data_IF_131533928711
#
_entry.id   IF_131533928711
#
_cell.length_a   1.000
_cell.length_b   1.000
_cell.length_c   1.000
_cell.angle_alpha   90.00
_cell.angle_beta   90.00
_cell.angle_gamma   90.00
#
_symmetry.space_group_name_H-M   'P 1'
#
loop_
_entity.id
_entity.type
_entity.pdbx_description
1 polymer ?
#
# COMPACT_ATOMS: atom_id res chain seq x y z
N UNK A 1 2.39 -14.36 -8.84
CA UNK A 1 2.66 -12.90 -9.11
C UNK A 1 2.06 -12.52 -10.47
N UNK A 2 1.99 -11.21 -10.40
CA UNK A 2 1.57 -10.78 -11.76
C UNK A 2 2.75 -10.18 -12.83
N UNK A 3 2.90 -9.99 -13.92
CA UNK A 3 4.17 -9.06 -14.30
C UNK A 3 3.32 -7.86 -14.13
N UNK A 4 4.08 -6.68 -13.44
CA UNK A 4 4.16 -5.34 -13.74
C UNK A 4 4.69 -4.78 -15.20
N UNK A 5 4.12 -4.55 -16.44
CA UNK A 5 5.30 -3.88 -17.63
C UNK A 5 6.01 -3.21 -17.25
N UNK A 6 7.24 -3.09 -18.02
CA UNK A 6 8.14 -2.02 -18.12
C UNK A 6 7.42 -0.55 -18.46
N UNK A 7 7.73 0.51 -18.22
CA UNK A 7 7.37 2.35 -18.87
C UNK A 7 7.03 2.90 -17.80
N UNK A 8 6.40 4.47 -18.40
CA UNK A 8 6.34 5.31 -17.58
C UNK A 8 5.59 5.74 -16.61
N UNK A 9 5.51 6.31 -15.48
CA UNK A 9 4.04 6.26 -14.45
C UNK A 9 4.48 7.72 -13.84
N UNK A 10 3.79 8.46 -13.29
CA UNK A 10 3.47 9.50 -12.25
C UNK A 10 3.53 8.70 -10.48
N UNK A 11 4.28 9.14 -10.06
CA UNK A 11 4.47 8.62 -8.68
C UNK A 11 4.16 10.53 -7.71
N UNK A 12 2.88 10.35 -6.87
CA UNK A 12 2.63 10.83 -5.92
C UNK A 12 1.72 12.06 -6.37
N UNK A 13 1.28 13.04 -6.56
CA UNK A 13 0.20 14.18 -6.31
C UNK A 13 1.21 15.62 -7.24
N UNK A 14 0.27 16.09 -7.85
CA UNK A 14 0.52 17.00 -8.69
C UNK A 14 0.73 18.16 -7.20
N UNK A 15 1.09 19.56 -6.62
CA UNK A 15 0.82 20.40 -6.02
C UNK A 15 -0.15 21.25 -6.25
N UNK A 16 -0.57 21.20 -6.99
CA UNK A 16 -1.33 22.31 -7.99
C UNK A 16 -2.62 21.95 -8.13
N UNK A 17 -2.68 20.58 -7.86
CA UNK A 17 -4.26 19.82 -8.51
C UNK A 17 -5.19 20.30 -7.40
N UNK A 18 -6.88 20.29 -8.20
CA UNK A 18 -7.54 21.02 -7.85
C UNK A 18 -7.93 19.79 -6.33
N UNK A 19 -7.83 18.48 -6.72
CA UNK A 19 -7.84 17.47 -5.51
C UNK A 19 -7.37 18.20 -3.90
N UNK A 20 -6.55 18.82 -3.78
CA UNK A 20 -5.58 19.66 -2.60
C UNK A 20 -6.62 20.44 -1.99
N UNK A 21 -7.72 21.31 -3.39
CA UNK A 21 -8.36 22.21 -2.79
C UNK A 21 -9.61 22.15 -1.52
N UNK A 22 -9.60 20.64 -2.05
CA UNK A 22 -10.82 20.07 -0.66
C UNK A 22 -10.25 19.14 0.60
N UNK A 23 -8.82 19.41 0.53
CA UNK A 23 -7.82 19.04 1.68
C UNK A 23 -7.34 20.08 2.59
N UNK A 24 -7.74 19.58 3.89
CA UNK A 24 -7.38 20.62 4.80
C UNK A 24 -5.88 21.02 4.39
N UNK A 25 -5.28 22.12 4.84
CA UNK A 25 -4.07 22.91 4.40
C UNK A 25 -3.12 21.83 5.43
N UNK A 26 -3.42 21.11 6.19
CA UNK A 26 -2.54 20.54 7.12
C UNK A 26 -2.72 18.71 7.00
N UNK A 27 -2.90 18.44 6.00
CA UNK A 27 -3.91 16.84 5.63
C UNK A 27 -2.16 16.37 5.06
N UNK A 28 -1.90 15.00 5.24
CA UNK A 28 -0.99 14.05 4.95
C UNK A 28 -0.86 13.96 3.67
N UNK A 29 -1.26 14.22 2.63
CA UNK A 29 -0.88 14.27 1.25
C UNK A 29 0.37 15.08 0.79
N UNK A 30 0.93 16.31 1.43
CA UNK A 30 1.97 16.83 1.42
C UNK A 30 3.12 16.17 1.25
N UNK A 31 2.90 14.96 2.06
CA UNK A 31 3.94 13.78 2.20
C UNK A 31 4.59 13.03 0.31
N UNK A 32 3.04 13.39 -0.04
CA UNK A 32 3.22 12.51 -1.45
C UNK A 32 3.47 13.83 -3.10
N UNK A 33 4.12 14.73 -2.30
CA UNK A 33 4.69 15.80 -3.23
C UNK A 33 5.82 16.15 -3.45
N UNK A 34 5.94 16.65 -4.34
CA UNK A 34 5.43 17.21 -5.77
C UNK A 34 5.35 15.80 -6.36
N UNK A 35 4.69 15.37 -7.58
CA UNK A 35 4.57 14.39 -8.39
C UNK A 35 6.14 14.22 -9.28
N UNK A 36 6.31 12.76 -9.65
CA UNK A 36 7.59 12.42 -10.27
C UNK A 36 7.13 11.44 -10.91
N UNK A 37 8.13 12.17 -11.99
CA UNK A 37 7.97 10.96 -13.03
C UNK A 37 9.03 10.56 -13.24
N UNK A 38 8.54 9.15 -13.06
CA UNK A 38 9.72 7.48 -12.89
C UNK A 38 9.65 6.66 -14.65
N UNK A 39 10.52 6.23 -15.37
CA UNK A 39 10.46 4.73 -16.03
C UNK A 39 10.72 3.88 -15.17
N UNK A 40 9.99 2.62 -15.12
CA UNK A 40 9.99 1.47 -14.16
C UNK A 40 10.43 0.43 -14.66
N UNK A 41 11.80 -0.37 -14.84
CA UNK A 41 11.46 -1.49 -15.54
C UNK A 41 10.59 -2.74 -14.82
N UNK A 42 10.47 -3.48 -15.65
CA UNK A 42 9.56 -4.56 -15.43
C UNK A 42 9.67 -5.10 -13.96
N UNK A 43 8.46 -5.69 -13.47
CA UNK A 43 8.56 -6.18 -12.10
C UNK A 43 7.49 -7.23 -12.29
N UNK A 44 7.67 -8.12 -10.78
CA UNK A 44 6.49 -9.06 -10.51
C UNK A 44 6.28 -8.16 -9.08
N UNK A 45 4.76 -8.40 -9.00
CA UNK A 45 4.12 -8.17 -8.09
C UNK A 45 3.08 -9.39 -7.48
N UNK A 46 3.09 -9.82 -6.09
CA UNK A 46 1.64 -10.80 -5.89
C UNK A 46 0.52 -9.99 -6.05
N UNK A 47 -0.27 -10.72 -6.48
CA UNK A 47 -1.51 -10.75 -6.76
C UNK A 47 -2.77 -10.25 -5.91
N UNK A 48 -2.25 -11.14 -4.39
CA UNK A 48 -2.89 -10.43 -3.26
C UNK A 48 -2.17 -10.39 -2.19
N UNK A 49 -2.19 -9.84 -1.39
CA UNK A 49 -1.67 -9.74 0.21
C UNK A 49 -1.17 -11.35 0.89
N UNK A 50 -0.09 -11.48 1.55
CA UNK A 50 0.37 -12.81 2.17
C UNK A 50 -0.77 -13.22 3.15
N UNK A 51 -1.07 -14.06 3.15
CA UNK A 51 -2.12 -14.76 3.64
C UNK A 51 -1.56 -15.16 5.22
N UNK A 52 -2.64 -15.81 6.37
CA UNK A 52 -2.14 -16.58 7.42
C UNK A 52 -2.14 -17.50 7.06
N UNK A 53 -2.03 -18.53 5.98
CA UNK A 53 -1.83 -20.06 5.41
C UNK A 53 -0.48 -19.89 5.05
N UNK A 54 -0.49 -18.70 4.17
CA UNK A 54 1.17 -19.10 3.52
C UNK A 54 2.16 -18.15 4.82
N UNK A 55 2.03 -17.44 5.21
CA UNK A 55 2.59 -16.73 6.42
C UNK A 55 3.11 -18.06 7.92
N UNK A 56 2.28 -18.90 8.01
CA UNK A 56 2.48 -20.07 9.09
C UNK A 56 3.03 -20.92 8.61
N UNK A 57 3.55 -21.42 7.09
CA UNK A 57 4.40 -22.06 6.69
C UNK A 57 5.87 -21.45 6.80
N UNK A 58 5.81 -20.02 6.63
CA UNK A 58 6.81 -19.46 7.46
C UNK A 58 8.11 -19.57 8.73
N UNK A 59 6.38 -19.72 9.53
CA UNK A 59 6.56 -19.44 10.71
C UNK A 59 5.44 -20.41 11.51
N UNK A 60 6.38 -21.52 11.23
CA UNK A 60 4.78 -23.13 12.07
C UNK A 60 4.61 -22.75 13.08
N UNK A 61 5.69 -22.39 14.12
CA UNK A 61 5.40 -22.60 15.46
C UNK A 61 4.83 -21.18 15.94
N UNK A 62 4.33 -20.24 14.97
CA UNK A 62 3.63 -18.75 15.65
C UNK A 62 1.96 -19.52 15.40
N UNK A 63 1.47 -18.79 16.82
CA UNK A 63 0.49 -18.98 17.12
C UNK A 63 -0.86 -17.86 16.51
N UNK A 64 -1.57 -18.01 15.87
CA UNK A 64 -2.41 -16.76 15.21
C UNK A 64 -3.76 -17.22 15.35
N UNK A 65 -4.20 -16.22 16.45
CA UNK A 65 -6.17 -16.22 16.99
C UNK A 65 -6.61 -15.96 15.45
N UNK A 66 -6.73 -16.61 14.41
CA UNK A 66 -7.67 -16.73 13.16
C UNK A 66 -8.43 -17.63 13.15
N UNK A 67 -9.63 -17.27 12.57
CA UNK A 67 -10.34 -18.52 12.25
C UNK A 67 -10.90 -18.41 11.01
N UNK A 68 -10.39 -17.81 10.21
CA UNK A 68 -10.19 -17.73 8.12
C UNK A 68 -8.54 -17.64 8.19
N UNK A 69 -7.97 -18.88 7.30
CA UNK A 69 -6.55 -18.65 7.19
C UNK A 69 -6.17 -18.06 5.66
N UNK A 70 -7.24 -17.82 5.10
CA UNK A 70 -7.44 -17.53 3.78
C UNK A 70 -7.20 -15.40 3.98
N UNK A 71 -7.36 -14.74 5.39
CA UNK A 71 -7.11 -13.30 5.54
C UNK A 71 -5.75 -12.61 5.08
N UNK A 72 -5.84 -11.81 5.09
CA UNK A 72 -4.33 -11.02 4.94
C UNK A 72 -3.69 -10.98 6.20
N UNK A 73 -2.32 -11.43 6.57
CA UNK A 73 -1.79 -11.99 7.72
C UNK A 73 -1.51 -9.92 8.02
N UNK A 74 -1.36 -9.93 9.63
CA UNK A 74 -1.26 -8.73 9.86
C UNK A 74 -0.73 -8.67 11.17
N UNK A 75 -0.47 -7.47 11.75
CA UNK A 75 0.15 -7.62 13.27
C UNK A 75 1.25 -8.34 13.15
N UNK A 76 2.51 -8.18 12.05
CA UNK A 76 3.71 -8.57 11.68
C UNK A 76 4.73 -7.13 11.82
N UNK A 77 5.84 -7.23 12.24
CA UNK A 77 6.36 -6.06 11.64
C UNK A 77 7.15 -6.21 10.49
N UNK A 78 7.83 -4.98 10.17
CA UNK A 78 8.67 -5.04 8.74
C UNK A 78 9.46 -5.66 8.51
N UNK A 79 10.29 -6.75 9.17
CA UNK A 79 11.14 -7.17 9.53
C UNK A 79 10.74 -8.15 8.89
N UNK A 80 9.80 -8.67 9.85
CA UNK A 80 8.89 -10.16 9.31
C UNK A 80 8.35 -10.22 7.96
N UNK A 81 7.79 -9.14 7.50
CA UNK A 81 7.50 -9.05 6.24
C UNK A 81 8.68 -9.12 5.39
N UNK A 82 9.97 -8.42 5.15
CA UNK A 82 10.62 -8.33 4.67
C UNK A 82 11.73 -9.79 4.96
N UNK A 83 11.69 -10.59 5.69
CA UNK A 83 12.49 -11.79 6.25
C UNK A 83 11.67 -12.97 5.80
N UNK A 84 10.26 -13.17 5.62
CA UNK A 84 8.97 -13.76 5.06
C UNK A 84 9.16 -13.52 3.02
N UNK A 85 9.43 -12.48 2.88
CA UNK A 85 9.45 -11.85 1.09
C UNK A 85 11.08 -12.81 0.62
N UNK A 86 12.21 -12.72 1.48
CA UNK A 86 13.54 -13.26 1.06
C UNK A 86 13.89 -14.59 1.48
N UNK A 87 12.91 -15.23 2.62
CA UNK A 87 12.66 -16.71 2.22
C UNK A 87 12.19 -17.63 1.11
N UNK A 88 11.07 -16.68 0.49
CA UNK A 88 10.18 -16.96 -1.08
C UNK A 88 11.60 -16.50 -1.90
N UNK A 89 13.02 -15.92 -2.03
CA UNK A 89 13.72 -15.68 -3.12
C UNK A 89 12.71 -14.34 -3.64
N UNK A 90 12.19 -13.30 -2.88
CA UNK A 90 11.25 -12.75 -3.38
C UNK A 90 11.86 -11.06 -2.83
N UNK A 91 11.15 -10.14 -2.18
CA UNK A 91 11.62 -8.55 -1.76
C UNK A 91 10.31 -8.27 -1.43
N UNK A 92 10.27 -7.10 -0.56
CA UNK A 92 8.84 -6.02 -0.17
C UNK A 92 9.15 -5.02 -1.82
N UNK A 93 8.36 -4.65 -2.39
CA UNK A 93 7.83 -3.59 -3.47
C UNK A 93 8.60 -2.16 -2.80
N UNK A 94 8.73 -1.57 -3.32
CA UNK A 94 8.94 -0.25 -3.04
C UNK A 94 7.90 0.89 -3.06
N UNK A 95 7.92 1.62 -2.55
CA UNK A 95 6.33 2.42 -2.57
C UNK A 95 6.15 3.16 -3.78
N UNK A 96 7.11 3.25 -4.98
CA UNK A 96 6.58 3.41 -6.14
C UNK A 96 6.36 2.41 -7.17
N UNK A 97 6.58 1.26 -7.01
CA UNK A 97 6.32 -0.04 -7.60
C UNK A 97 4.98 -0.21 -6.62
N UNK A 98 4.46 -0.21 -5.70
CA UNK A 98 3.33 -0.46 -5.19
C UNK A 98 2.11 0.31 -5.65
N UNK A 99 3.07 1.64 -6.10
CA UNK A 99 2.00 2.73 -6.71
C UNK A 99 1.62 3.08 -7.83
N UNK A 100 2.34 2.53 -8.84
CA UNK A 100 2.00 2.12 -10.05
C UNK A 100 1.63 0.71 -10.62
N UNK A 101 1.38 -0.29 -9.90
CA UNK A 101 0.98 -1.70 -9.78
C UNK A 101 -0.79 -1.35 -9.11
N UNK A 102 -1.08 -0.54 -8.23
CA UNK A 102 -2.42 -0.01 -8.18
C UNK A 102 -2.71 1.21 -8.83
N UNK A 103 -2.14 2.15 -9.51
CA UNK A 103 -2.46 3.36 -10.55
C UNK A 103 -2.67 2.65 -12.12
N UNK A 104 -1.35 1.86 -12.37
CA UNK A 104 -1.07 2.22 -13.89
C UNK A 104 -0.20 3.43 -14.48
N UNK A 105 -0.89 3.94 -15.61
CA UNK A 105 -0.37 5.02 -16.21
C UNK A 105 -1.16 6.40 -16.28
N UNK A 106 -2.48 6.52 -15.66
CA UNK A 106 -3.30 6.89 -16.06
C UNK A 106 -3.89 8.12 -14.49
N UNK A 107 -3.28 8.21 -14.01
CA UNK A 107 -3.48 8.37 -12.60
C UNK A 107 -4.55 8.75 -11.76
N UNK A 108 -5.02 7.49 -11.89
CA UNK A 108 -6.18 7.05 -10.73
C UNK A 108 -5.80 7.66 -9.83
N UNK A 109 -6.70 7.98 -8.45
CA UNK A 109 -6.74 8.34 -7.46
C UNK A 109 -7.23 6.90 -6.82
N UNK A 110 -7.97 5.81 -6.73
CA UNK A 110 -8.58 4.74 -6.35
C UNK A 110 -8.27 4.00 -7.78
N UNK A 111 -8.36 2.39 -7.14
CA UNK A 111 -8.03 1.34 -8.04
C UNK A 111 -9.18 1.18 -9.15
N UNK A 112 -10.57 1.89 -8.56
CA UNK A 112 -11.39 1.94 -10.04
C UNK A 112 -11.51 3.42 -10.58
N UNK A 113 -10.74 4.27 -10.36
CA UNK A 113 -11.03 5.45 -11.00
C UNK A 113 -10.84 6.23 -10.04
N UNK A 114 -11.55 8.23 -10.43
CA UNK A 114 -10.80 9.06 -9.37
C UNK A 114 -12.15 9.22 -8.28
N UNK A 115 -13.38 8.85 -8.68
CA UNK A 115 -14.41 9.06 -8.00
C UNK A 115 -14.43 8.06 -6.87
N UNK A 116 -14.10 8.47 -5.44
CA UNK A 116 -14.69 7.77 -4.40
C UNK A 116 -16.17 6.52 -4.85
N UNK A 117 -15.52 5.37 -4.38
CA UNK A 117 -17.10 4.60 -4.23
C UNK A 117 -16.72 3.41 -3.07
N UNK A 118 -18.06 4.03 -2.53
CA UNK A 118 -18.08 3.29 -0.98
C UNK A 118 -18.73 2.00 -1.50
N UNK A 119 -17.98 0.96 -0.92
CA UNK A 119 -18.40 -0.34 -0.86
C UNK A 119 -17.30 -1.06 -1.83
N UNK A 120 -16.63 -0.29 -3.05
CA UNK A 120 -15.67 -0.66 -3.47
C UNK A 120 -14.58 -1.57 -3.20
N UNK A 121 -14.23 -1.27 -2.11
CA UNK A 121 -13.44 -1.75 -1.38
C UNK A 121 -13.15 -2.13 0.65
N UNK A 122 -12.52 -2.93 0.90
CA UNK A 122 -12.66 -2.75 2.49
C UNK A 122 -12.22 -1.98 3.54
N UNK A 123 -13.44 -0.73 3.23
CA UNK A 123 -13.05 -0.14 4.88
C UNK A 123 -13.84 -0.06 6.12
N UNK A 124 -14.04 -1.66 6.14
CA UNK A 124 -15.14 -1.99 7.09
C UNK A 124 -14.49 -2.03 8.31
N UNK A 125 -15.19 -2.78 9.45
CA UNK A 125 -14.85 -3.00 10.72
C UNK A 125 -14.20 -4.46 11.49
N UNK A 126 -14.04 -4.85 10.16
CA UNK A 126 -13.09 -6.34 10.08
C UNK A 126 -12.25 -7.00 8.68
N UNK A 127 -11.58 -7.45 8.80
CA UNK A 127 -10.47 -7.89 7.38
C UNK A 127 -11.33 -8.81 6.83
N UNK A 128 -11.42 -8.71 5.26
CA UNK A 128 -11.34 -9.43 4.40
C UNK A 128 -11.06 -10.05 3.62
N UNK A 129 -11.30 -11.49 3.43
CA UNK A 129 -10.52 -12.47 2.44
C UNK A 129 -9.66 -11.99 1.28
N UNK A 130 -8.68 -12.07 0.87
CA UNK A 130 -7.76 -11.54 -0.01
C UNK A 130 -8.42 -11.47 -1.87
N UNK A 131 -9.55 -12.36 -1.70
CA UNK A 131 -9.86 -12.40 -3.02
C UNK A 131 -11.92 -11.79 -3.12
N UNK A 132 -11.95 -11.12 -1.71
CA UNK A 132 -13.15 -11.25 -1.30
C UNK A 132 -14.04 -10.11 -2.01
N UNK A 133 -13.32 -9.04 -2.42
CA UNK A 133 -14.13 -7.68 -3.51
C UNK A 133 -12.97 -7.25 -4.83
N UNK A 134 -14.18 -7.88 -5.79
CA UNK A 134 -13.75 -7.98 -6.85
C UNK A 134 -13.94 -6.49 -7.83
N UNK A 135 -14.29 -5.63 -6.77
CA UNK A 135 -14.41 -3.53 -7.13
C UNK A 135 -12.73 -3.42 -6.35
N UNK A 136 -12.33 -3.98 -5.66
CA UNK A 136 -10.76 -3.43 -5.57
C UNK A 136 -9.55 -4.68 -6.31
N UNK A 137 -9.74 -4.33 -7.76
CA UNK A 137 -8.72 -4.92 -8.56
C UNK A 137 -8.65 -4.00 -9.51
N UNK A 138 -6.87 -3.58 -9.45
CA UNK A 138 -5.88 -2.94 -10.38
C UNK A 138 -6.08 -3.21 -11.80
N UNK A 139 -6.08 -2.46 -12.82
CA UNK A 139 -5.68 -2.57 -14.05
C UNK A 139 -4.77 -3.87 -14.53
N UNK A 140 -3.91 -4.22 -13.53
CA UNK A 140 -3.01 -5.50 -13.51
C UNK A 140 -3.22 -6.94 -12.65
N UNK A 141 -4.68 -6.40 -12.36
CA UNK A 141 -5.40 -7.99 -11.56
C UNK A 141 -4.83 -7.99 -10.29
N UNK A 142 -4.34 -6.65 -9.71
CA UNK A 142 -3.61 -7.08 -8.00
C UNK A 142 -5.01 -6.63 -7.40
N UNK A 143 -5.13 -7.44 -6.59
CA UNK A 143 -6.33 -7.30 -5.60
C UNK A 143 -5.81 -6.31 -4.12
N UNK A 144 -7.00 -5.72 -3.77
CA UNK A 144 -6.51 -5.86 -2.44
C UNK A 144 -5.78 -4.20 -2.26
N UNK A 145 -5.48 -3.22 -3.34
CA UNK A 145 -4.51 -2.19 -3.41
C UNK A 145 -5.23 -0.81 -2.60
N UNK A 146 -7.24 -0.93 -2.40
CA UNK A 146 -7.61 0.34 -1.61
C UNK A 146 -8.43 -0.24 -0.46
N UNK A 147 -7.57 -0.71 0.39
CA UNK A 147 -8.26 -1.19 2.08
C UNK A 147 -7.68 -2.40 2.12
N UNK A 148 -8.67 -3.03 2.93
CA UNK A 148 -8.22 -4.19 4.06
C UNK A 148 -7.18 -3.61 4.74
N UNK A 149 -5.82 -3.99 4.82
CA UNK A 149 -5.27 -3.67 5.57
C UNK A 149 -3.89 -3.15 4.66
N UNK A 150 -3.01 -2.41 5.70
CA UNK A 150 -1.94 -1.56 5.10
C UNK A 150 -0.89 -2.10 4.67
N UNK A 151 -0.18 -1.97 4.01
CA UNK A 151 1.28 -2.74 3.49
C UNK A 151 2.23 -2.06 3.33
N UNK A 152 3.54 -2.84 4.11
CA UNK A 152 4.61 -2.34 4.49
C UNK A 152 5.63 -2.94 2.92
N UNK A 153 6.38 -1.72 2.84
CA UNK A 153 7.08 -1.08 1.39
C UNK A 153 8.55 -1.15 2.09
N UNK A 154 9.49 -1.99 1.11
CA UNK A 154 10.74 -1.54 0.97
C UNK A 154 11.17 -0.01 1.56
N UNK A 155 10.58 0.96 0.92
CA UNK A 155 10.87 2.40 1.07
C UNK A 155 11.02 2.64 2.64
N UNK A 156 12.44 3.68 3.13
CA UNK A 156 11.85 4.08 3.91
C UNK A 156 11.76 5.68 3.53
N UNK A 157 10.62 6.27 5.09
CA UNK A 157 10.11 7.52 5.25
C UNK A 157 10.80 8.57 4.66
N UNK A 158 10.87 8.91 3.12
CA UNK A 158 11.92 10.37 2.93
C UNK A 158 11.08 11.10 1.89
N UNK A 159 11.72 12.87 2.24
CA UNK A 159 10.86 13.46 1.33
C UNK A 159 11.01 12.87 -0.28
N UNK A 160 9.91 13.41 -1.50
CA UNK A 160 10.09 13.25 -2.85
C UNK A 160 11.20 14.25 -3.12
N UNK A 161 11.67 14.01 -4.43
CA UNK A 161 12.75 15.17 -4.59
C UNK A 161 11.90 16.38 -5.07
N UNK A 162 12.86 17.78 -4.45
CA UNK A 162 11.80 18.70 -4.65
C UNK A 162 10.77 19.15 -3.74
N UNK A 163 10.53 18.05 -2.67
CA UNK A 163 9.40 18.39 -1.85
C UNK A 163 10.31 19.75 -0.92
N UNK A 164 8.78 20.38 -0.56
CA UNK A 164 9.52 22.02 -0.07
C UNK A 164 8.34 21.47 1.70
N UNK A 165 8.26 20.19 1.80
CA UNK A 165 7.85 19.62 3.17
C UNK A 165 8.90 19.40 4.09
N UNK A 166 8.62 19.99 5.24
CA UNK A 166 9.67 19.44 6.18
C UNK A 166 8.68 18.80 7.07
N UNK A 167 9.79 17.37 7.15
CA UNK A 167 9.43 16.49 8.81
C UNK A 167 10.17 15.96 9.44
N UNK A 168 10.12 16.12 10.72
CA UNK A 168 10.81 15.26 11.72
C UNK A 168 11.16 13.82 11.66
N UNK A 169 10.08 13.26 11.21
CA UNK A 169 10.25 11.84 10.73
C UNK A 169 10.65 11.19 9.66
N UNK A 170 11.19 12.16 8.84
CA UNK A 170 12.03 11.45 7.43
C UNK A 170 13.63 11.75 7.67
N UNK A 171 13.48 10.64 7.00
CA UNK A 171 15.13 9.73 7.60
C UNK A 171 14.36 8.13 6.77
N UNK A 172 15.69 7.96 7.58
CA UNK A 172 15.64 5.88 8.22
C UNK A 172 14.77 5.44 9.17
N UNK A 173 14.28 6.04 9.56
CA UNK A 173 13.72 5.82 11.15
C UNK A 173 12.07 5.09 11.13
N UNK A 174 11.18 5.63 9.60
CA UNK A 174 10.07 4.64 9.68
C UNK A 174 10.34 4.05 8.07
N UNK A 175 9.52 3.00 8.06
CA UNK A 175 8.98 2.76 6.73
C UNK A 175 7.58 2.33 6.11
N UNK A 176 7.85 3.35 4.86
CA UNK A 176 6.32 3.67 4.01
C UNK A 176 5.46 2.73 4.21
N UNK A 177 4.23 2.89 4.32
CA UNK A 177 3.55 1.47 4.38
C UNK A 177 2.25 2.07 3.20
N UNK A 178 1.53 1.70 2.74
CA UNK A 178 0.87 2.10 1.76
C UNK A 178 -1.03 1.41 1.27
N UNK A 179 -1.98 1.81 1.12
CA UNK A 179 -3.27 1.15 0.63
C UNK A 179 -4.08 1.69 1.39
N UNK A 180 -3.69 1.49 3.02
CA UNK A 180 -4.53 2.03 4.19
C UNK A 180 -5.46 0.63 4.36
N UNK A 181 -5.78 0.78 5.49
CA UNK A 181 -6.60 -0.37 6.25
C UNK A 181 -8.68 0.04 5.98
N UNK A 182 -9.29 -1.03 7.31
CA UNK A 182 -10.13 -1.39 8.12
C UNK A 182 -10.28 0.21 8.83
N UNK A 183 -11.67 0.17 9.21
CA UNK A 183 -11.84 1.02 9.87
C UNK A 183 -11.60 2.69 9.35
N UNK A 184 -11.90 2.78 8.25
CA UNK A 184 -12.18 3.99 7.53
C UNK A 184 -13.43 4.88 6.92
N UNK A 185 -14.67 3.86 7.71
CA UNK A 185 -16.24 4.44 7.01
C UNK A 185 -16.59 5.62 7.45
N UNK A 186 -16.29 6.46 8.87
CA UNK A 186 -16.97 6.91 9.86
C UNK A 186 -17.14 7.86 9.75
N UNK A 187 -16.10 8.82 8.74
CA UNK A 187 -16.17 10.34 8.83
C UNK A 187 -15.76 10.60 7.10
N UNK A 188 -16.19 11.56 6.44
CA UNK A 188 -16.17 12.00 4.70
C UNK A 188 -14.64 12.42 4.43
N UNK A 189 -13.84 12.81 5.87
CA UNK A 189 -12.65 13.20 5.85
C UNK A 189 -11.56 12.31 5.90
N UNK A 190 -12.02 10.61 5.05
CA UNK A 190 -11.20 9.94 5.43
C UNK A 190 -11.02 9.34 4.23
N UNK A 191 -11.17 10.03 2.88
CA UNK A 191 -11.75 9.47 1.76
C UNK A 191 -9.86 10.01 1.00
N UNK A 192 -8.81 10.92 1.65
CA UNK A 192 -7.85 10.98 1.51
C UNK A 192 -6.88 9.83 1.80
N UNK A 193 -6.74 9.30 2.90
CA UNK A 193 -6.27 7.82 3.76
C UNK A 193 -6.20 6.89 3.04
N UNK A 194 -7.08 6.67 2.11
CA UNK A 194 -7.28 5.48 1.09
C UNK A 194 -6.97 6.15 -0.62
N UNK A 195 -6.67 6.74 -0.32
CA UNK A 195 -6.07 7.82 -2.23
C UNK A 195 -5.03 7.00 -2.30
N UNK A 196 -4.67 6.00 -3.65
CA UNK A 196 -3.02 4.92 -3.78
C UNK A 196 -2.23 6.11 -3.66
N UNK A 197 -2.04 7.81 -4.06
CA UNK A 197 -0.90 8.22 -4.16
C UNK A 197 -0.84 8.51 -2.20
N UNK A 198 -1.47 8.35 -1.20
CA UNK A 198 -1.57 8.62 0.36
C UNK A 198 -0.01 7.43 0.96
N UNK A 199 0.25 8.39 1.57
CA UNK A 199 1.40 7.35 2.36
C UNK A 199 1.28 7.71 3.50
N UNK A 200 1.72 6.71 4.27
CA UNK A 200 1.79 6.25 5.80
C UNK A 200 3.05 5.66 5.81
N UNK A 201 3.00 5.87 7.36
CA UNK A 201 4.66 5.36 7.77
C UNK A 201 4.71 4.91 9.27
N UNK A 202 5.40 3.95 9.65
CA UNK A 202 5.67 3.54 10.39
C UNK A 202 6.94 2.94 11.05
N UNK A 203 7.49 2.85 12.38
CA UNK A 203 8.40 2.15 12.78
C UNK A 203 8.81 0.90 12.51
N UNK A 204 9.74 -0.08 11.92
CA UNK A 204 10.11 -1.46 11.42
C UNK A 204 9.95 -1.90 12.28
N UNK A 205 9.97 -2.03 13.81
CA UNK A 205 9.51 -2.95 15.04
C UNK A 205 8.09 -3.11 15.21
N UNK A 206 7.56 -1.80 14.32
CA UNK A 206 6.19 -2.04 15.49
C UNK A 206 5.29 -3.08 14.49
N UNK A 207 4.07 -3.83 15.19
CA UNK A 207 2.96 -4.64 14.98
C UNK A 207 1.88 -4.26 14.67
N UNK A 208 1.48 -3.30 13.29
CA UNK A 208 -0.10 -3.38 13.55
C UNK A 208 -0.66 -3.71 13.40
N UNK A 209 -2.02 -3.67 13.94
CA UNK A 209 -3.01 -5.08 13.85
C UNK A 209 -3.73 -5.09 12.50
N UNK A 210 -3.56 -4.01 12.21
CA UNK A 210 -4.58 -3.31 10.55
C UNK A 210 -3.29 -3.31 9.64
N UNK A 211 -1.74 -4.18 9.36
CA UNK A 211 -0.68 -3.95 8.84
C UNK A 211 -0.22 -5.29 8.37
N UNK A 212 -0.21 -5.58 7.12
CA UNK A 212 0.30 -6.54 6.62
C UNK A 212 0.89 -6.37 5.11
N UNK A 213 1.17 -6.81 4.40
CA UNK A 213 2.30 -6.74 3.02
C UNK A 213 2.10 -7.75 1.66
N UNK A 214 2.85 -7.74 0.63
CA UNK A 214 2.81 -8.45 -0.48
C UNK A 214 4.07 -8.30 -0.24
N UNK A 215 4.84 -9.51 -1.45
CA UNK A 215 6.04 -9.87 -1.98
C UNK A 215 6.08 -9.19 -3.64
N UNK A 216 7.32 -8.72 -3.66
CA UNK A 216 7.62 -8.04 -5.21
C UNK A 216 9.25 -9.08 -5.68
N UNK A 217 9.31 -9.22 -7.08
CA UNK A 217 10.69 -10.01 -7.90
C UNK A 217 10.87 -8.88 -8.54
N UNK A 218 12.58 -9.07 -9.21
CA UNK A 218 12.93 -8.55 -10.35
C UNK A 218 12.48 -9.06 -11.67
N UNK A 219 12.05 -8.44 -12.61
CA UNK A 219 11.26 -9.21 -13.64
C UNK A 219 12.56 -10.55 -14.22
#
# INVERSE_FOLDING_TARGET
MVLIPEGEFTLGLNPKSKILQFMSEKTSALNAQPEQQYFLKAFYMDQFEVTYEEFMRFKPQAQYPVQQMNLPVSGISWYEADAYCHWLGKRLPMEYEWEKAARGSDNRLFVWGNDFEKGTANFGKQVQPVNALEGDVSTYRIWGLNGNVSEWTASWYKPYPNSIMQDNNFGEKFKVTRGGSINKREHGFLKQFTMLPYRNFSPPQMRYWDTGFRCAKYA
#
